data_IF_854141003596
#
_entry.id   IF_854141003596
#
_cell.length_a   1.000
_cell.length_b   1.000
_cell.length_c   1.000
_cell.angle_alpha   90.00
_cell.angle_beta   90.00
_cell.angle_gamma   90.00
#
_symmetry.space_group_name_H-M   'P 1'
#
loop_
_entity.id
_entity.type
_entity.pdbx_description
1 polymer ?
#
# COMPACT_ATOMS: atom_id res chain seq x y z
N UNK A 1 11.54 -3.09 16.50
CA UNK A 1 10.51 -2.97 14.92
C UNK A 1 9.45 -2.18 15.83
N UNK A 2 8.40 -1.55 15.33
CA UNK A 2 7.64 -0.61 14.82
C UNK A 2 5.88 -1.26 14.32
N UNK A 3 5.29 -0.44 14.87
CA UNK A 3 3.88 -0.83 13.51
C UNK A 3 3.58 0.74 13.48
N UNK A 4 2.60 0.98 12.44
CA UNK A 4 2.17 2.25 12.01
C UNK A 4 0.89 1.44 11.63
N UNK A 5 -0.41 2.49 11.66
CA UNK A 5 -1.63 2.31 11.54
C UNK A 5 -2.07 3.50 10.77
N UNK A 6 -2.67 3.60 9.56
CA UNK A 6 -3.78 4.60 8.69
C UNK A 6 -4.71 4.40 8.40
N UNK A 7 -5.52 5.29 8.18
CA UNK A 7 -7.02 5.16 7.79
C UNK A 7 -7.68 5.81 6.81
N UNK A 8 -8.12 6.05 5.73
CA UNK A 8 -8.79 6.91 5.13
C UNK A 8 -9.83 6.46 4.09
N UNK A 9 -10.24 7.51 3.56
CA UNK A 9 -12.42 7.08 2.92
C UNK A 9 -12.24 7.56 1.63
N UNK A 10 -12.71 6.36 0.57
CA UNK A 10 -12.50 7.33 -0.81
C UNK A 10 -14.24 6.42 -1.13
N UNK A 11 -14.52 8.01 -1.87
CA UNK A 11 -15.99 8.06 -2.37
C UNK A 11 -15.83 6.73 -3.85
N UNK A 12 -15.54 5.48 -3.69
CA UNK A 12 -15.67 4.66 -4.74
C UNK A 12 -15.79 3.19 -4.02
N UNK A 13 -15.89 1.81 -4.58
CA UNK A 13 -16.76 1.14 -3.91
C UNK A 13 -15.45 -0.33 -3.49
N UNK A 14 -15.45 -1.04 -2.59
CA UNK A 14 -14.21 -1.52 -2.52
C UNK A 14 -13.05 -2.42 -3.33
N UNK A 15 -13.88 -2.66 -4.23
CA UNK A 15 -13.48 -3.58 -5.76
C UNK A 15 -12.52 -2.63 -6.18
N UNK A 16 -12.96 -1.69 -6.49
CA UNK A 16 -12.13 -0.48 -7.22
C UNK A 16 -10.45 0.10 -6.69
N UNK A 17 -10.54 -0.11 -5.45
CA UNK A 17 -9.05 -0.07 -4.53
C UNK A 17 -8.63 -1.12 -4.72
N UNK A 18 -9.00 -2.28 -3.98
CA UNK A 18 -8.59 -3.75 -3.95
C UNK A 18 -7.90 -3.60 -5.43
N UNK A 19 -8.34 -3.85 -6.82
CA UNK A 19 -8.21 -3.73 -8.30
C UNK A 19 -6.57 -3.02 -8.02
N UNK A 20 -7.09 -1.76 -7.80
CA UNK A 20 -5.62 -0.53 -7.91
C UNK A 20 -4.48 -1.04 -7.27
N UNK A 21 -4.37 -1.44 -6.33
CA UNK A 21 -3.61 -2.55 -5.69
C UNK A 21 -2.93 -3.45 -6.02
N UNK A 22 -3.48 -4.04 -7.00
CA UNK A 22 -3.08 -5.74 -7.57
C UNK A 22 -2.56 -5.08 -9.32
N UNK A 23 -3.13 -4.10 -9.84
CA UNK A 23 -3.11 -3.80 -11.22
C UNK A 23 -1.76 -3.27 -11.27
N UNK A 24 -0.80 -3.39 -12.16
CA UNK A 24 0.48 -3.21 -12.68
C UNK A 24 0.40 -1.43 -13.07
N UNK A 25 -0.51 -1.53 -13.77
CA UNK A 25 -0.78 0.14 -14.77
C UNK A 25 -1.30 0.73 -13.86
N UNK A 26 -2.15 0.56 -13.13
CA UNK A 26 -2.55 1.46 -12.04
C UNK A 26 -1.53 1.96 -11.32
N UNK A 27 -0.96 1.04 -10.43
CA UNK A 27 0.37 1.06 -9.98
C UNK A 27 1.34 2.14 -10.66
N UNK A 28 1.68 1.98 -12.14
CA UNK A 28 2.65 2.74 -12.65
C UNK A 28 1.54 4.52 -12.89
N UNK A 29 0.66 4.35 -13.09
CA UNK A 29 -0.16 5.49 -13.44
C UNK A 29 -0.08 6.56 -12.05
N UNK A 30 0.05 6.02 -10.44
CA UNK A 30 -0.31 7.10 -9.23
C UNK A 30 1.49 6.70 -9.15
N UNK A 31 2.17 6.04 -9.50
CA UNK A 31 3.70 6.24 -9.38
C UNK A 31 4.21 6.65 -10.74
N UNK A 32 3.39 8.04 -10.72
CA UNK A 32 3.70 9.06 -12.45
C UNK A 32 4.90 8.75 -12.98
N UNK A 33 4.71 7.40 -13.21
CA UNK A 33 5.59 6.53 -14.63
C UNK A 33 6.37 5.88 -14.11
N UNK A 34 6.92 5.58 -12.90
CA UNK A 34 8.00 5.07 -12.55
C UNK A 34 7.41 3.61 -12.85
N UNK A 35 8.64 2.71 -12.87
CA UNK A 35 8.16 1.32 -13.29
C UNK A 35 7.60 0.46 -11.98
N UNK A 36 6.40 -0.29 -12.33
CA UNK A 36 6.23 -0.83 -11.36
C UNK A 36 6.08 -2.81 -11.77
N UNK A 37 6.27 -3.63 -11.10
CA UNK A 37 5.96 -4.93 -11.44
C UNK A 37 5.06 -5.08 -10.41
N UNK A 38 3.75 -5.95 -11.19
CA UNK A 38 2.90 -6.64 -9.79
C UNK A 38 2.44 -7.70 -10.76
N UNK A 39 2.25 -9.15 -9.44
CA UNK A 39 1.94 -10.50 -9.76
C UNK A 39 0.55 -10.24 -9.01
N UNK A 40 -0.87 -10.14 -9.21
CA UNK A 40 -1.64 -9.75 -8.36
C UNK A 40 -2.36 -11.39 -7.68
N UNK A 41 -1.58 -12.11 -7.93
CA UNK A 41 -2.05 -13.50 -7.08
C UNK A 41 -1.40 -13.84 -5.79
N UNK A 42 -1.95 -14.70 -4.91
CA UNK A 42 -1.02 -15.22 -4.12
C UNK A 42 0.36 -15.90 -4.04
N UNK A 43 1.14 -15.59 -3.58
CA UNK A 43 2.80 -16.04 -3.69
C UNK A 43 3.18 -15.16 -4.75
N UNK A 44 2.56 -14.16 -5.54
CA UNK A 44 2.72 -13.05 -6.16
C UNK A 44 3.91 -11.92 -5.96
N UNK A 45 5.15 -11.94 -6.69
CA UNK A 45 5.84 -10.68 -6.26
C UNK A 45 5.89 -9.50 -6.38
N UNK A 46 6.06 -8.50 -6.07
CA UNK A 46 5.99 -7.06 -6.71
C UNK A 46 7.33 -6.07 -6.34
N UNK A 47 7.21 -5.08 -7.51
CA UNK A 47 8.63 -4.68 -6.90
C UNK A 47 7.38 -2.88 -7.82
N UNK A 48 8.00 -1.56 -7.07
CA UNK A 48 7.48 0.06 -6.97
C UNK A 48 8.75 0.56 -6.92
N UNK A 49 7.98 1.75 -7.88
CA UNK A 49 9.09 2.96 -7.64
C UNK A 49 10.46 2.67 -8.13
N UNK A 50 10.55 1.62 -9.28
CA UNK A 50 11.84 1.44 -10.15
C UNK A 50 13.10 0.48 -9.07
N UNK A 51 11.75 -0.66 -8.21
CA UNK A 51 12.59 -1.71 -7.39
C UNK A 51 13.02 -0.92 -5.55
N UNK A 52 12.53 0.27 -5.90
CA UNK A 52 12.73 1.12 -3.99
C UNK A 52 11.85 0.54 -3.18
N UNK A 53 10.87 0.05 -3.65
CA UNK A 53 9.88 -1.04 -3.02
C UNK A 53 10.04 -2.31 -3.29
N UNK A 54 9.80 -3.43 -2.48
CA UNK A 54 9.76 -4.94 -3.23
C UNK A 54 8.75 -5.40 -1.95
N UNK A 55 8.15 -6.76 -2.45
CA UNK A 55 7.60 -7.68 -1.54
C UNK A 55 6.79 -8.48 -2.34
N UNK A 56 6.03 -9.54 -1.66
CA UNK A 56 4.77 -10.93 -2.12
C UNK A 56 3.72 -10.43 -1.27
N UNK A 57 2.63 -10.94 -2.36
CA UNK A 57 1.19 -10.88 -1.88
C UNK A 57 0.97 -12.45 -0.74
N UNK A 58 0.70 -12.31 0.58
CA UNK A 58 0.69 -13.85 1.32
C UNK A 58 -0.73 -14.03 1.04
N UNK A 59 -1.43 -13.45 1.02
CA UNK A 59 -3.22 -13.90 1.23
C UNK A 59 -3.88 -12.60 0.40
N UNK A 60 -4.99 -12.51 -0.58
CA UNK A 60 -5.62 -11.98 -0.96
C UNK A 60 -7.17 -12.30 -0.89
N UNK A 61 -8.18 -11.48 -0.52
CA UNK A 61 -9.32 -11.67 -0.15
C UNK A 61 -9.84 -10.89 -1.07
N UNK A 62 -10.58 -11.23 -2.36
CA UNK A 62 -11.35 -10.38 -3.25
C UNK A 62 -12.34 -9.51 -2.44
N UNK A 63 -12.06 -7.98 -2.87
CA UNK A 63 -12.60 -7.21 -2.36
C UNK A 63 -12.48 -6.80 -1.01
N UNK A 64 -11.65 -7.27 -0.11
CA UNK A 64 -11.93 -7.10 1.07
C UNK A 64 -10.50 -6.86 1.74
N UNK A 65 -9.51 -7.56 1.66
CA UNK A 65 -8.24 -7.62 2.24
C UNK A 65 -7.36 -8.27 1.58
N UNK A 66 -6.16 -7.23 1.34
CA UNK A 66 -4.36 -7.80 0.95
C UNK A 66 -3.60 -7.70 2.44
N UNK A 67 -2.79 -8.75 1.84
CA UNK A 67 -1.43 -8.76 3.51
C UNK A 67 -0.57 -9.41 2.49
N UNK A 68 0.55 -8.32 2.70
CA UNK A 68 1.80 -8.47 2.11
C UNK A 68 3.18 -8.71 3.05
N UNK A 69 4.22 -9.29 2.51
CA UNK A 69 5.68 -8.79 2.54
C UNK A 69 5.95 -7.13 1.98
N UNK A 70 6.48 -6.63 2.72
CA UNK A 70 6.81 -5.16 2.04
C UNK A 70 8.23 -4.90 2.24
N UNK A 71 9.07 -3.91 1.74
CA UNK A 71 10.21 -3.57 2.12
C UNK A 71 10.49 -2.61 1.36
N UNK A 72 11.40 -1.45 1.73
CA UNK A 72 12.62 -0.72 0.94
C UNK A 72 13.43 -1.43 0.75
N UNK A 73 14.38 -0.60 0.00
CA UNK A 73 15.42 -1.80 -0.69
C UNK A 73 16.66 -0.73 0.32
N UNK A 74 16.01 0.41 0.59
CA UNK A 74 17.27 0.72 2.07
C UNK A 74 17.33 -0.01 3.37
N UNK A 75 16.30 -0.88 3.73
CA UNK A 75 16.54 -1.71 4.60
C UNK A 75 17.28 -2.57 4.46
N UNK A 76 17.64 -3.78 5.45
CA UNK A 76 18.55 -4.75 5.60
C UNK A 76 18.05 -6.32 4.82
N UNK A 77 18.59 -6.57 4.16
CA UNK A 77 18.45 -7.92 3.62
C UNK A 77 17.96 -8.26 4.05
N UNK A 78 16.73 -9.46 3.50
CA UNK A 78 15.63 -9.80 4.54
C UNK A 78 14.98 -9.26 5.44
N UNK A 79 14.79 -8.19 5.50
CA UNK A 79 14.06 -7.67 6.26
C UNK A 79 13.27 -7.22 6.00
N UNK A 80 11.66 -7.37 6.08
CA UNK A 80 10.26 -7.42 5.49
C UNK A 80 9.49 -7.07 6.80
N UNK A 81 9.18 -5.96 6.76
CA UNK A 81 7.37 -5.71 7.39
C UNK A 81 6.33 -6.46 6.55
N UNK A 82 5.26 -6.62 7.66
CA UNK A 82 4.02 -7.16 7.46
C UNK A 82 2.66 -5.95 6.92
N UNK A 83 2.39 -5.82 5.90
CA UNK A 83 1.25 -4.64 5.40
C UNK A 83 -0.28 -5.67 5.64
N UNK A 84 -0.89 -5.08 5.94
CA UNK A 84 -2.50 -5.68 5.89
C UNK A 84 -3.20 -4.37 5.71
N UNK A 85 -3.92 -4.31 4.23
CA UNK A 85 -5.03 -3.28 3.87
C UNK A 85 -6.52 -4.10 4.10
N UNK A 86 -7.29 -3.62 4.79
CA UNK A 86 -8.55 -3.79 4.67
C UNK A 86 -9.28 -2.86 4.03
N UNK A 87 -10.45 -2.94 3.21
CA UNK A 87 -11.33 -2.50 2.26
C UNK A 87 -12.77 -2.48 3.02
N UNK A 88 -13.80 -1.70 3.30
CA UNK A 88 -14.57 -1.77 4.28
C UNK A 88 -15.66 -0.76 3.63
N UNK A 89 -16.81 -1.69 3.18
CA UNK A 89 -18.01 -0.76 2.83
C UNK A 89 -18.44 0.54 4.12
N UNK A 90 -18.65 1.85 3.51
CA UNK A 90 -19.25 2.35 4.78
C UNK A 90 -20.88 2.37 4.84
N UNK A 91 -21.28 1.90 5.81
CA UNK A 91 -22.60 1.44 5.96
C UNK A 91 -23.63 3.06 5.79
N UNK A 92 -24.18 2.91 4.79
CA UNK A 92 -25.40 4.05 4.61
C UNK A 92 -24.84 5.05 3.51
N UNK A 93 -23.41 4.86 3.37
CA UNK A 93 -22.98 5.61 1.75
C UNK A 93 -22.83 4.77 0.33
N UNK A 94 -23.12 4.58 -0.33
CA UNK A 94 -23.72 3.94 -1.76
C UNK A 94 -22.17 3.98 -2.22
N UNK A 95 -21.65 3.13 -2.60
CA UNK A 95 -20.01 3.54 -3.59
C UNK A 95 -18.73 4.19 -2.79
N UNK A 96 -18.55 3.91 -1.43
CA UNK A 96 -17.83 4.26 -0.64
C UNK A 96 -17.01 3.17 0.71
N UNK A 97 -16.19 3.61 0.30
CA UNK A 97 -14.95 2.85 1.13
C UNK A 97 -13.48 3.45 1.89
N UNK A 98 -13.74 2.42 3.61
CA UNK A 98 -12.99 3.41 4.12
C UNK A 98 -11.75 2.00 3.93
N UNK A 99 -10.42 2.58 3.58
CA UNK A 99 -8.84 1.53 3.69
C UNK A 99 -9.11 1.96 5.32
N UNK A 100 -8.47 0.33 5.66
CA UNK A 100 -7.73 0.47 6.78
C UNK A 100 -6.19 -0.45 6.31
N UNK A 101 -5.16 0.39 7.18
CA UNK A 101 -4.04 0.17 6.86
C UNK A 101 -2.85 -0.38 8.09
N UNK A 102 -2.68 -1.32 8.10
CA UNK A 102 -1.62 -1.63 9.35
C UNK A 102 -0.18 -2.03 8.43
N UNK A 103 1.00 -1.69 9.07
CA UNK A 103 2.02 -1.99 8.90
C UNK A 103 2.73 -2.30 10.04
N UNK A 104 3.38 -3.71 10.37
CA UNK A 104 4.13 -3.86 11.58
C UNK A 104 5.31 -4.73 10.94
N UNK A 105 6.28 -4.55 11.80
CA UNK A 105 7.62 -5.36 11.61
C UNK A 105 8.45 -4.29 11.31
N UNK A 106 8.21 -3.03 11.04
CA UNK A 106 9.01 -2.23 10.29
C UNK A 106 10.52 -2.02 11.44
N UNK A 107 11.56 -1.70 10.35
CA UNK A 107 13.09 -1.88 11.49
C UNK A 107 12.86 -0.76 11.90
N UNK A 108 13.59 -0.23 13.11
CA UNK A 108 14.04 0.66 13.89
C UNK A 108 15.31 1.65 13.10
N UNK A 109 16.21 1.19 12.13
CA UNK A 109 17.10 1.60 11.52
C UNK A 109 17.27 1.02 10.23
N UNK A 110 17.91 1.81 9.28
CA UNK A 110 17.62 1.37 8.02
C UNK A 110 19.08 0.46 7.87
N UNK A 111 19.86 0.02 6.70
CA UNK A 111 21.11 -0.52 6.89
C UNK A 111 21.97 0.19 6.98
N UNK A 112 22.01 1.61 6.66
CA UNK A 112 23.18 2.34 7.36
C UNK A 112 23.15 2.95 8.73
N UNK A 113 21.76 2.51 9.34
CA UNK A 113 21.93 3.06 10.77
C UNK A 113 21.18 4.63 11.53
N UNK A 114 20.55 5.02 10.19
CA UNK A 114 19.46 6.22 10.39
C UNK A 114 17.92 5.41 10.80
N UNK A 115 17.67 5.91 11.49
CA UNK A 115 16.20 6.28 12.27
C UNK A 115 15.06 6.48 11.02
N UNK A 116 13.88 6.21 11.65
CA UNK A 116 12.51 7.01 10.81
C UNK A 116 11.92 6.46 9.90
N UNK A 117 12.13 4.99 9.89
CA UNK A 117 11.70 4.03 8.79
C UNK A 117 10.32 3.92 9.01
N UNK A 118 9.39 4.15 10.06
CA UNK A 118 8.52 4.02 10.61
C UNK A 118 7.76 5.26 9.99
N UNK A 119 8.06 6.85 10.11
CA UNK A 119 7.96 7.64 9.57
C UNK A 119 7.64 7.74 8.27
N UNK A 120 9.12 7.31 7.74
CA UNK A 120 8.87 6.80 6.13
C UNK A 120 8.17 6.38 5.74
N UNK A 121 7.59 4.91 6.06
CA UNK A 121 6.09 4.21 5.76
C UNK A 121 5.39 5.10 5.57
N UNK A 122 4.73 5.77 6.89
CA UNK A 122 3.65 6.49 6.75
C UNK A 122 3.30 7.17 5.90
N UNK A 123 4.54 8.30 5.69
CA UNK A 123 4.85 9.36 5.04
C UNK A 123 4.11 8.74 3.03
N UNK A 124 5.30 7.43 3.32
CA UNK A 124 5.20 7.04 1.96
C UNK A 124 3.80 6.52 1.18
N UNK A 125 2.94 5.93 2.26
CA UNK A 125 1.40 5.75 2.13
C UNK A 125 0.50 7.07 1.76
N UNK A 126 0.84 7.87 2.52
CA UNK A 126 0.36 9.38 2.04
C UNK A 126 0.34 9.77 1.24
N UNK A 127 1.62 10.32 1.10
CA UNK A 127 1.70 11.07 -0.29
C UNK A 127 1.92 10.04 -2.30
N UNK A 128 1.99 8.75 -1.73
CA UNK A 128 2.20 8.08 -2.89
C UNK A 128 1.20 6.91 -3.65
N UNK A 129 0.36 6.68 -1.70
CA UNK A 129 -1.05 5.95 -2.62
C UNK A 129 -2.33 7.01 -2.30
N UNK A 130 -2.43 7.29 -1.22
CA UNK A 130 -3.75 8.50 -0.56
C UNK A 130 -3.97 9.55 -1.56
N UNK A 131 -3.02 9.96 -2.03
CA UNK A 131 -2.75 11.56 -2.13
C UNK A 131 -2.77 11.03 -4.10
N UNK A 132 -2.28 10.22 -4.36
CA UNK A 132 -2.26 9.76 -5.40
C UNK A 132 -3.54 9.21 -5.88
N UNK A 133 -4.61 8.10 -5.40
CA UNK A 133 -5.58 7.75 -5.84
C UNK A 133 -6.69 9.33 -5.68
N UNK A 134 -6.78 10.06 -5.36
CA UNK A 134 -7.58 11.90 -5.32
C UNK A 134 -7.00 11.88 -6.61
N UNK A 135 -5.97 12.33 -6.86
CA UNK A 135 -5.26 13.15 -7.52
C UNK A 135 -5.08 12.79 -8.99
N UNK A 136 -4.85 11.52 -9.11
CA UNK A 136 -4.20 10.56 -10.82
C UNK A 136 -5.57 9.66 -11.00
N UNK A 137 -5.66 8.81 -9.56
CA UNK A 137 -6.90 8.07 -10.24
C UNK A 137 -8.77 8.71 -9.86
N UNK A 138 -8.69 10.16 -9.52
CA UNK A 138 -10.07 10.87 -9.00
C UNK A 138 -10.91 10.44 -8.21
N UNK A 139 -10.29 9.61 -7.34
CA UNK A 139 -11.25 8.89 -5.79
C UNK A 139 -11.33 9.74 -5.04
N UNK A 140 -12.79 10.39 -5.20
CA UNK A 140 -12.62 11.61 -4.04
C UNK A 140 -12.61 10.93 -2.57
N UNK A 141 -11.55 11.52 -1.85
CA UNK A 141 -11.55 11.43 -0.27
C UNK A 141 -12.47 12.02 0.55
N UNK A 142 -13.37 11.07 1.67
CA UNK A 142 -14.41 11.69 2.51
C UNK A 142 -13.18 12.65 3.41
N UNK A 143 -14.00 13.60 3.49
CA UNK A 143 -13.44 14.69 4.40
C UNK A 143 -13.61 13.95 6.03
#
# INVERSE_FOLDING_TARGET
MTTIESSVSFRVPPRVLYECFLSENDLTRISLGSRCQMDGKEGGKFTLYNGSVEGENLKLEKDSKIIQNWRFSSWEEGVYSKVTIEFRSIIGEDDCTEVLLTQSGIPSLDKYGNPGCSEQCLLGWERNFWDRFEKIMGFPKLK
#
